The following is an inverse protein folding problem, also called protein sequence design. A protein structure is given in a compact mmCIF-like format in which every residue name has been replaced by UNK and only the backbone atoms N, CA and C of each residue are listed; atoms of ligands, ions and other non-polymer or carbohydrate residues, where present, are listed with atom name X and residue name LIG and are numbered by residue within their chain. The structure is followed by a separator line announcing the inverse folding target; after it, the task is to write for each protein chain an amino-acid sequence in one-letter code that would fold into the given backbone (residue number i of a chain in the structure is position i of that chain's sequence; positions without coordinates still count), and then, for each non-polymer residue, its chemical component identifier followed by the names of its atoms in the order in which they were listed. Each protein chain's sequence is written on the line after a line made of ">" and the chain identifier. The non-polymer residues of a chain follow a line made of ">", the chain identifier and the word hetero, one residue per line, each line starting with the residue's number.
data_IF_187570680388
#
_entry.id   IF_187570680388
#
_cell.length_a   1.000
_cell.length_b   1.000
_cell.length_c   1.000
_cell.angle_alpha   90.00
_cell.angle_beta   90.00
_cell.angle_gamma   90.00
#
_symmetry.space_group_name_H-M   'P 1'
#
loop_
_entity.id
_entity.type
_entity.pdbx_description
1 polymer ?
#
# COMPACT_ATOMS: atom_id res chain seq x y z
N UNK A 1 -27.26 7.48 -38.23
CA UNK A 1 -26.79 7.06 -36.74
C UNK A 1 -27.52 7.69 -35.78
N UNK A 2 -28.36 6.99 -34.74
CA UNK A 2 -29.25 7.60 -33.62
C UNK A 2 -28.21 7.64 -32.33
N UNK A 3 -27.69 8.49 -31.90
CA UNK A 3 -26.84 8.23 -30.40
C UNK A 3 -27.81 8.01 -29.74
N UNK A 4 -27.56 6.58 -29.53
CA UNK A 4 -28.09 5.75 -27.99
C UNK A 4 -27.30 6.17 -26.88
N UNK A 5 -28.36 7.16 -26.36
CA UNK A 5 -28.07 7.91 -24.40
C UNK A 5 -27.92 6.38 -24.00
N UNK A 6 -26.71 6.31 -22.98
CA UNK A 6 -26.61 5.46 -22.05
C UNK A 6 -28.13 5.47 -20.73
N UNK A 7 -28.46 4.33 -21.09
CA UNK A 7 -29.94 4.53 -19.81
C UNK A 7 -29.34 4.81 -18.16
N UNK A 8 -30.39 4.62 -17.46
CA UNK A 8 -29.68 4.68 -15.90
C UNK A 8 -29.19 3.32 -15.44
N UNK A 9 -29.81 2.43 -16.20
CA UNK A 9 -29.47 1.07 -15.90
C UNK A 9 -28.07 0.42 -16.50
N UNK A 10 -27.59 1.00 -17.81
CA UNK A 10 -26.49 1.04 -18.77
C UNK A 10 -25.23 1.36 -17.38
N UNK A 11 -25.88 2.81 -16.99
CA UNK A 11 -24.81 3.21 -16.04
C UNK A 11 -24.34 2.68 -14.56
N UNK A 12 -25.11 2.37 -13.93
CA UNK A 12 -25.28 1.55 -13.01
C UNK A 12 -24.66 0.35 -13.14
N UNK A 13 -24.84 -0.42 -14.20
CA UNK A 13 -23.79 -1.48 -14.66
C UNK A 13 -22.52 -1.28 -15.23
N UNK A 14 -22.27 -0.24 -15.54
CA UNK A 14 -21.21 0.31 -16.09
C UNK A 14 -19.98 0.47 -14.51
N UNK A 15 -20.87 1.42 -13.49
CA UNK A 15 -20.54 1.37 -12.30
C UNK A 15 -20.30 0.73 -11.54
N UNK A 16 -20.81 -0.39 -10.95
CA UNK A 16 -20.46 -1.51 -10.90
C UNK A 16 -19.53 -2.98 -11.45
N UNK A 17 -19.01 -2.37 -12.90
CA UNK A 17 -18.00 -3.20 -12.74
C UNK A 17 -16.63 -2.30 -12.76
N UNK A 18 -16.59 -0.92 -13.14
CA UNK A 18 -15.64 -0.08 -12.52
C UNK A 18 -15.23 -0.35 -11.11
N UNK A 19 -16.13 -0.64 -10.31
CA UNK A 19 -15.83 -0.78 -8.93
C UNK A 19 -14.78 -1.93 -8.64
N UNK A 20 -15.32 -2.74 -9.26
CA UNK A 20 -14.69 -4.70 -9.22
C UNK A 20 -13.44 -4.82 -9.72
N UNK A 21 -13.53 -3.70 -11.09
CA UNK A 21 -11.98 -3.69 -11.83
C UNK A 21 -11.05 -2.69 -10.55
N UNK A 22 -11.80 -1.49 -10.30
CA UNK A 22 -11.00 -0.52 -9.07
C UNK A 22 -10.35 -1.27 -8.28
N UNK A 23 -11.17 -2.13 -7.52
CA UNK A 23 -10.60 -3.37 -6.62
C UNK A 23 -9.47 -4.05 -7.14
N UNK A 24 -10.05 -5.17 -8.13
CA UNK A 24 -8.77 -6.00 -8.51
C UNK A 24 -7.20 -5.00 -8.80
N UNK A 25 -7.37 -4.06 -9.34
CA UNK A 25 -6.42 -3.05 -9.66
C UNK A 25 -5.41 -2.88 -8.37
N UNK A 26 -6.54 -1.98 -7.47
CA UNK A 26 -5.99 -1.88 -5.86
C UNK A 26 -5.14 -2.78 -5.46
N UNK A 27 -6.08 -4.17 -5.06
CA UNK A 27 -5.09 -5.45 -4.89
C UNK A 27 -4.44 -5.71 -5.19
N UNK A 28 -3.85 -5.87 -6.59
CA UNK A 28 -2.83 -6.07 -7.15
C UNK A 28 -1.45 -5.31 -7.21
N UNK A 29 -1.91 -4.31 -6.69
CA UNK A 29 -1.09 -2.81 -6.58
C UNK A 29 -0.43 -3.19 -5.28
N UNK A 30 -1.14 -3.69 -3.89
CA UNK A 30 -1.12 -3.47 -2.76
C UNK A 30 -0.04 -5.21 -2.75
N UNK A 31 -0.49 -6.34 -3.36
CA UNK A 31 0.42 -7.40 -3.55
C UNK A 31 1.87 -7.25 -3.93
N UNK A 32 2.05 -5.48 -4.96
CA UNK A 32 3.17 -5.53 -5.36
C UNK A 32 4.25 -4.27 -4.48
N UNK A 33 3.11 -3.51 -3.64
CA UNK A 33 4.01 -2.91 -2.57
C UNK A 33 4.58 -4.29 -1.37
N UNK A 34 3.84 -4.85 -1.46
CA UNK A 34 4.31 -5.83 -0.10
C UNK A 34 5.30 -6.50 -0.41
N UNK A 35 5.23 -6.68 -1.56
CA UNK A 35 6.84 -7.42 -2.35
C UNK A 35 8.04 -6.76 -1.80
N UNK A 36 7.65 -5.25 -2.77
CA UNK A 36 8.96 -4.62 -2.85
C UNK A 36 9.22 -3.93 -1.20
N UNK A 37 8.19 -3.81 -0.22
CA UNK A 37 8.40 -3.39 1.10
C UNK A 37 9.17 -4.76 1.67
N UNK A 38 9.06 -5.52 1.87
CA UNK A 38 9.72 -6.66 2.65
C UNK A 38 10.86 -6.94 2.25
N UNK A 39 11.09 -6.82 0.37
CA UNK A 39 12.72 -7.04 0.40
C UNK A 39 13.63 -6.22 0.25
N UNK A 40 13.00 -4.50 0.79
CA UNK A 40 13.73 -3.80 1.00
C UNK A 40 14.02 -4.20 2.93
N UNK A 41 13.35 -4.37 3.16
CA UNK A 41 13.03 -4.59 4.71
C UNK A 41 14.20 -5.90 4.93
N UNK A 42 14.52 -6.91 4.20
CA UNK A 42 14.61 -7.84 4.07
C UNK A 42 16.63 -7.42 4.11
N UNK A 43 17.06 -6.55 3.16
CA UNK A 43 18.30 -6.02 2.75
C UNK A 43 18.90 -5.33 4.20
N UNK A 44 18.01 -4.22 4.56
CA UNK A 44 18.08 -3.69 5.80
C UNK A 44 18.60 -4.34 6.86
N UNK A 45 17.41 -5.08 7.10
CA UNK A 45 17.74 -6.23 7.81
C UNK A 45 18.94 -7.07 8.19
N UNK A 46 19.34 -7.39 6.85
CA UNK A 46 20.84 -8.76 6.47
C UNK A 46 22.14 -7.45 7.07
N UNK A 47 21.68 -5.93 6.97
CA UNK A 47 22.62 -5.25 7.02
C UNK A 47 22.89 -4.75 8.64
N UNK A 48 21.94 -5.53 9.27
CA UNK A 48 21.76 -4.99 10.67
C UNK A 48 21.29 -3.82 11.46
N UNK A 49 20.27 -3.75 10.23
CA UNK A 49 19.26 -2.15 11.17
C UNK A 49 17.73 -2.98 12.05
N UNK A 50 17.82 -2.55 12.82
CA UNK A 50 16.57 -3.19 13.78
C UNK A 50 15.17 -2.88 12.50
N UNK A 51 14.33 -3.87 12.50
CA UNK A 51 13.38 -3.84 12.07
C UNK A 51 12.63 -2.52 12.13
N UNK A 52 12.58 -2.11 13.53
CA UNK A 52 12.00 -0.15 13.57
C UNK A 52 12.37 0.39 13.02
N UNK A 53 13.62 0.52 12.96
CA UNK A 53 14.71 1.51 12.45
C UNK A 53 14.56 1.76 10.73
N UNK A 54 14.39 0.05 9.91
CA UNK A 54 14.17 -0.68 8.81
C UNK A 54 12.68 0.31 8.05
N UNK A 55 11.96 -0.24 9.07
CA UNK A 55 10.24 0.55 8.73
C UNK A 55 10.18 2.07 8.69
N UNK A 56 10.91 2.71 9.55
CA UNK A 56 10.84 3.86 9.77
C UNK A 56 11.69 4.57 8.18
N UNK A 57 12.67 4.05 7.66
CA UNK A 57 13.17 4.35 6.94
C UNK A 57 12.64 3.80 5.60
N UNK A 58 11.96 2.52 5.47
CA UNK A 58 10.97 2.07 3.84
C UNK A 58 10.27 3.52 3.89
N UNK A 59 9.05 3.80 5.31
CA UNK A 59 7.67 4.58 5.40
C UNK A 59 8.35 6.10 4.86
N UNK A 60 9.70 6.45 4.69
CA UNK A 60 10.59 7.74 4.60
C UNK A 60 10.60 8.01 2.76
N UNK A 61 11.00 6.78 2.41
CA UNK A 61 11.84 6.51 1.06
C UNK A 61 11.33 5.87 -0.11
N UNK A 62 9.83 5.03 0.47
CA UNK A 62 9.30 4.13 -1.00
C UNK A 62 8.03 5.36 -1.26
N UNK A 63 7.65 6.20 -0.99
CA UNK A 63 6.44 7.02 -1.05
C UNK A 63 6.81 7.46 -2.87
N UNK A 64 5.40 7.75 -3.62
CA UNK A 64 5.39 7.90 -4.59
C UNK A 64 5.01 6.92 -5.58
N UNK A 65 5.58 7.26 -7.27
CA UNK A 65 4.80 6.11 -8.08
C UNK A 65 6.24 5.61 -8.59
N UNK A 66 6.52 4.07 -8.87
CA UNK A 66 7.46 3.52 -9.56
C UNK A 66 7.63 2.18 -9.76
N UNK A 67 7.94 2.07 -11.39
CA UNK A 67 7.53 0.86 -11.92
C UNK A 67 6.26 0.49 -12.25
N UNK A 68 5.31 1.95 -12.19
CA UNK A 68 3.59 1.29 -11.99
C UNK A 68 2.72 0.65 -11.03
N UNK A 69 3.77 0.89 -9.25
CA UNK A 69 3.06 0.57 -8.37
C UNK A 69 3.49 1.78 -7.82
N UNK A 70 2.33 2.11 -7.12
CA UNK A 70 1.82 3.22 -5.84
C UNK A 70 1.90 2.74 -4.23
N UNK A 71 2.92 3.41 -4.62
CA UNK A 71 3.64 3.55 -2.81
C UNK A 71 2.47 4.47 -1.91
N UNK A 72 1.59 4.59 -1.79
CA UNK A 72 0.86 5.27 -0.75
C UNK A 72 1.22 4.90 0.79
N UNK A 73 1.18 5.91 1.83
CA UNK A 73 1.39 5.61 3.06
C UNK A 73 0.36 4.91 4.03
N UNK A 74 -0.63 4.69 3.45
CA UNK A 74 -1.18 3.55 4.11
C UNK A 74 -1.20 2.36 3.10
N UNK A 75 -0.52 2.11 2.13
CA UNK A 75 -0.08 0.52 1.99
C UNK A 75 0.89 -0.10 2.51
N UNK A 76 2.10 1.16 2.25
CA UNK A 76 3.36 0.64 3.12
C UNK A 76 3.00 0.60 4.58
N UNK A 77 2.35 1.59 5.03
CA UNK A 77 2.11 1.46 6.23
C UNK A 77 0.82 -0.42 6.99
N UNK A 78 0.10 -0.73 6.00
CA UNK A 78 -0.56 -1.89 6.47
C UNK A 78 0.74 -3.38 6.37
N UNK A 79 1.30 -3.06 5.17
CA UNK A 79 2.64 -4.25 5.40
C UNK A 79 3.42 -4.19 6.40
N UNK A 80 4.11 -2.49 6.60
CA UNK A 80 4.50 -3.35 8.22
C UNK A 80 4.07 -3.32 9.20
N UNK A 81 2.61 -3.33 9.31
CA UNK A 81 2.32 -3.66 10.38
C UNK A 81 1.69 -5.04 10.71
N UNK A 82 1.51 -5.56 9.39
CA UNK A 82 1.47 -7.33 8.88
C UNK A 82 2.70 -7.94 9.60
N UNK A 83 3.89 -7.42 9.47
CA UNK A 83 5.10 -7.84 9.82
C UNK A 83 5.10 -7.25 11.17
N UNK A 84 4.77 -7.09 12.11
CA UNK A 84 4.65 -6.22 13.58
C UNK A 84 5.12 -5.41 14.15
N UNK A 85 5.48 -4.35 12.61
CA UNK A 85 6.38 -3.23 13.24
C UNK A 85 5.83 -2.03 13.85
N UNK A 86 6.58 -1.84 14.88
CA UNK A 86 5.20 -0.86 15.95
C UNK A 86 5.80 0.87 15.55
N UNK A 87 4.56 1.57 15.13
CA UNK A 87 4.84 3.01 14.80
C UNK A 87 5.56 3.82 15.29
N UNK A 88 6.56 4.76 15.76
CA UNK A 88 7.28 5.99 16.31
C UNK A 88 6.68 6.20 17.18
N UNK A 89 5.30 6.71 16.78
CA UNK A 89 4.72 7.16 18.60
C UNK A 89 3.96 5.87 19.39
N UNK A 90 3.71 4.71 19.08
CA UNK A 90 3.17 3.57 20.19
C UNK A 90 4.74 3.12 20.99
N UNK A 91 5.91 3.61 20.36
CA UNK A 91 7.12 3.15 20.31
C UNK A 91 7.34 4.00 21.71
N UNK A 92 6.97 5.27 21.90
CA UNK A 92 7.80 6.58 22.85
C UNK A 92 6.47 6.05 24.11
N UNK A 93 5.33 5.88 23.81
CA UNK A 93 4.43 5.40 24.92
C UNK A 93 5.09 3.80 25.70
N UNK A 94 5.74 3.38 25.25
CA UNK A 94 6.45 2.22 26.01
C UNK A 94 7.63 2.31 26.78
N UNK A 95 8.07 3.81 26.27
CA UNK A 95 9.36 3.75 27.09
C UNK A 95 9.50 4.55 28.57
N UNK A 96 8.13 4.90 29.33
CA UNK A 96 7.64 5.80 29.90
C UNK A 96 7.50 5.07 31.31
N UNK A 97 7.53 3.71 31.20
CA UNK A 97 7.36 2.75 32.62
C UNK A 97 8.38 2.68 33.34
#
# INVERSE_FOLDING_TARGET
>A
MSRRLLTARDFLAWERANVDFLHDVLEENQKRVDHEVLSMLQRMMDSRVTKEQAGDMVLKTMLGTREGIVFTREGITQTLLSIGWVPPSKRKAGATE
#
